data_IF_892895094519
#
_entry.id   IF_892895094519
#
_cell.length_a   1.000
_cell.length_b   1.000
_cell.length_c   1.000
_cell.angle_alpha   90.00
_cell.angle_beta   90.00
_cell.angle_gamma   90.00
#
_symmetry.space_group_name_H-M   'P 1'
#
loop_
_entity.id
_entity.type
_entity.pdbx_description
1 polymer ?
#
# COMPACT_ATOMS: atom_id res chain seq x y z
N UNK A 1 -14.11 -12.12 0.69
CA UNK A 1 -14.72 -12.41 -0.86
C UNK A 1 -13.98 -11.33 -1.92
N UNK A 2 -14.12 -12.00 -3.18
CA UNK A 2 -12.86 -11.86 -4.12
C UNK A 2 -14.05 -10.93 -5.50
N UNK A 3 -13.30 -9.35 -5.44
CA UNK A 3 -13.81 -8.71 -6.54
C UNK A 3 -13.33 -9.36 -7.64
N UNK A 4 -14.32 -10.67 -8.29
CA UNK A 4 -14.17 -11.13 -10.10
C UNK A 4 -13.82 -10.02 -10.52
N UNK A 5 -13.23 -9.67 -12.02
CA UNK A 5 -13.52 -9.18 -12.94
C UNK A 5 -14.78 -9.87 -14.02
N UNK A 6 -15.46 -10.82 -13.49
CA UNK A 6 -16.73 -10.82 -14.08
C UNK A 6 -17.83 -10.37 -14.18
N UNK A 7 -17.80 -9.40 -12.93
CA UNK A 7 -18.92 -8.41 -12.66
C UNK A 7 -18.74 -6.82 -12.29
N UNK A 8 -19.65 -6.00 -12.09
CA UNK A 8 -19.33 -4.71 -12.11
C UNK A 8 -18.57 -4.43 -10.71
N UNK A 9 -17.51 -3.38 -10.83
CA UNK A 9 -16.62 -3.65 -9.41
C UNK A 9 -17.14 -2.06 -8.46
N UNK A 10 -18.57 -2.22 -8.56
CA UNK A 10 -19.11 -1.78 -7.43
C UNK A 10 -19.37 -2.41 -6.27
N UNK A 11 -18.76 -2.29 -5.27
CA UNK A 11 -18.68 -3.33 -4.19
C UNK A 11 -19.81 -3.06 -3.10
N UNK A 12 -19.79 -1.64 -3.09
CA UNK A 12 -20.91 -0.87 -2.30
C UNK A 12 -22.34 0.17 -2.58
N UNK A 13 -22.87 0.70 -1.72
CA UNK A 13 -23.86 1.72 -2.10
C UNK A 13 -23.33 2.89 -0.73
N UNK A 14 -23.04 3.58 -0.43
CA UNK A 14 -23.26 4.36 0.72
C UNK A 14 -24.53 5.55 0.40
N UNK A 15 -25.66 5.28 1.30
CA UNK A 15 -26.68 6.13 1.25
C UNK A 15 -27.28 6.65 2.50
N UNK A 16 -27.11 8.10 3.27
CA UNK A 16 -27.18 9.27 4.06
C UNK A 16 -28.34 9.96 3.92
N UNK A 17 -28.91 10.09 4.96
CA UNK A 17 -30.44 10.97 5.50
C UNK A 17 -29.37 11.87 6.47
N UNK A 18 -30.33 13.31 6.10
CA UNK A 18 -30.32 14.26 7.42
C UNK A 18 -31.63 14.74 7.08
N UNK A 19 -31.63 15.94 7.70
CA UNK A 19 -32.86 16.87 7.92
C UNK A 19 -32.93 17.73 6.35
N UNK A 20 -31.15 18.68 6.65
CA UNK A 20 -31.14 19.19 5.27
C UNK A 20 -29.84 18.74 4.67
N UNK A 21 -29.55 19.54 3.53
CA UNK A 21 -28.47 18.74 2.59
C UNK A 21 -26.87 19.02 3.21
N UNK A 22 -26.91 19.97 3.96
CA UNK A 22 -25.38 20.16 4.57
C UNK A 22 -25.03 19.08 5.85
N UNK A 23 -26.01 18.77 6.67
CA UNK A 23 -26.28 17.55 7.62
C UNK A 23 -26.11 16.38 6.81
N UNK A 24 -26.77 15.96 6.31
CA UNK A 24 -26.36 14.88 5.18
C UNK A 24 -25.25 14.56 4.50
N UNK A 25 -24.72 16.22 4.31
CA UNK A 25 -23.03 16.08 3.50
C UNK A 25 -22.06 15.84 4.47
N UNK A 26 -22.41 16.39 5.74
CA UNK A 26 -21.67 16.07 6.86
C UNK A 26 -21.50 14.54 7.16
N UNK A 27 -22.72 14.07 7.58
CA UNK A 27 -22.87 12.79 7.80
C UNK A 27 -22.53 11.56 6.59
N UNK A 28 -22.56 12.05 5.16
CA UNK A 28 -21.67 11.44 4.30
C UNK A 28 -20.32 11.39 3.98
N UNK A 29 -19.47 12.50 4.61
CA UNK A 29 -17.97 12.81 4.83
C UNK A 29 -17.80 11.84 5.88
N UNK A 30 -18.20 11.68 6.98
CA UNK A 30 -18.40 11.00 8.42
C UNK A 30 -18.12 9.89 7.76
N UNK A 31 -19.75 9.61 7.20
CA UNK A 31 -19.59 7.29 7.15
C UNK A 31 -18.43 7.32 6.07
N UNK A 32 -18.16 8.03 5.49
CA UNK A 32 -17.32 7.64 3.93
C UNK A 32 -15.62 7.41 4.64
N UNK A 33 -15.23 7.82 5.77
CA UNK A 33 -13.99 7.99 7.06
C UNK A 33 -13.95 6.87 7.25
N UNK A 34 -15.13 6.23 7.72
CA UNK A 34 -15.93 5.11 8.58
C UNK A 34 -15.10 4.16 7.42
N UNK A 35 -15.56 4.21 6.12
CA UNK A 35 -15.38 3.24 4.97
C UNK A 35 -13.63 3.20 5.16
N UNK A 36 -13.09 1.61 5.65
CA UNK A 36 -11.60 1.28 5.57
C UNK A 36 -11.33 -0.43 4.92
N UNK A 37 -10.89 -0.01 4.07
CA UNK A 37 -10.80 -0.83 2.62
C UNK A 37 -9.52 -1.25 2.40
N UNK A 38 -9.35 -2.59 2.38
CA UNK A 38 -7.97 -2.98 2.38
C UNK A 38 -7.57 -3.84 0.78
N UNK A 39 -6.55 -4.30 0.34
CA UNK A 39 -6.58 -5.37 -0.73
C UNK A 39 -6.79 -5.16 -2.02
N UNK A 40 -8.07 -3.83 -2.22
CA UNK A 40 -8.58 -2.79 -3.50
C UNK A 40 -8.25 -1.41 -3.55
N UNK A 41 -7.62 -0.79 -4.63
CA UNK A 41 -8.22 0.18 -5.08
C UNK A 41 -9.44 0.67 -4.80
N UNK A 42 -9.52 1.91 -4.32
CA UNK A 42 -11.02 2.63 -4.43
C UNK A 42 -11.19 3.97 -4.51
N UNK A 43 -12.86 4.47 -4.69
CA UNK A 43 -12.50 5.69 -5.19
C UNK A 43 -13.14 6.43 -3.84
N UNK A 44 -13.05 6.28 -2.33
CA UNK A 44 -13.44 7.07 -1.64
C UNK A 44 -12.65 8.30 -0.98
N UNK A 45 -11.60 8.24 -1.56
CA UNK A 45 -10.67 9.83 -1.70
C UNK A 45 -11.37 10.78 -2.13
N UNK A 46 -11.76 10.08 -3.83
CA UNK A 46 -12.65 11.07 -4.87
C UNK A 46 -13.81 11.40 -4.33
N UNK A 47 -14.86 10.54 -3.54
CA UNK A 47 -15.53 11.15 -3.09
C UNK A 47 -16.24 11.80 -1.96
N UNK A 48 -15.06 11.20 -0.84
CA UNK A 48 -15.10 12.41 0.23
C UNK A 48 -14.27 13.83 -0.32
N UNK A 49 -13.32 13.99 -1.53
CA UNK A 49 -12.95 15.26 -2.29
C UNK A 49 -14.41 16.30 -2.90
N UNK A 50 -15.05 15.07 -3.61
CA UNK A 50 -16.40 15.54 -4.39
C UNK A 50 -17.32 15.89 -3.37
N UNK A 51 -17.63 15.22 -2.39
CA UNK A 51 -18.24 15.63 -1.37
C UNK A 51 -18.08 16.97 -0.05
N UNK A 52 -17.00 17.37 -0.04
CA UNK A 52 -16.47 18.47 0.55
C UNK A 52 -16.22 19.34 -0.23
N UNK A 53 -16.40 19.68 -2.12
CA UNK A 53 -16.22 20.57 -3.17
C UNK A 53 -17.03 21.94 -2.29
N UNK A 54 -16.91 22.84 -2.46
CA UNK A 54 -17.46 24.14 -1.97
C UNK A 54 -19.00 23.95 -3.34
N UNK A 55 -18.52 24.16 -4.60
CA UNK A 55 -19.70 23.96 -5.57
C UNK A 55 -20.74 22.97 -5.73
N UNK A 56 -20.00 21.75 -5.18
CA UNK A 56 -21.12 20.70 -4.85
C UNK A 56 -21.95 20.72 -3.69
N UNK A 57 -21.40 21.10 -2.55
CA UNK A 57 -21.66 22.00 -1.32
C UNK A 57 -22.97 23.08 -1.72
N UNK A 58 -22.41 23.72 -2.25
CA UNK A 58 -23.47 24.76 -3.38
C UNK A 58 -24.77 24.35 -3.82
N UNK A 59 -24.36 23.24 -4.61
CA UNK A 59 -25.49 22.38 -5.62
C UNK A 59 -25.43 23.03 -6.56
N UNK A 60 -24.18 23.51 -7.04
CA UNK A 60 -23.56 24.02 -8.91
C UNK A 60 -23.12 22.67 -9.52
N UNK A 61 -24.20 21.98 -9.98
CA UNK A 61 -23.92 20.75 -10.27
C UNK A 61 -24.08 20.40 -11.70
N UNK A 62 -23.09 19.84 -12.76
CA UNK A 62 -23.87 20.07 -14.26
C UNK A 62 -23.26 18.51 -14.56
N UNK A 63 -23.65 17.70 -15.59
CA UNK A 63 -22.76 16.78 -16.17
C UNK A 63 -21.66 16.71 -16.52
N UNK A 64 -20.93 18.11 -16.56
CA UNK A 64 -19.47 18.27 -16.68
C UNK A 64 -18.66 18.61 -15.59
N UNK A 65 -19.48 18.43 -14.32
CA UNK A 65 -18.45 19.15 -13.13
C UNK A 65 -17.20 18.53 -13.01
N UNK A 66 -17.07 17.04 -12.95
CA UNK A 66 -15.85 16.26 -12.62
C UNK A 66 -14.67 16.34 -13.61
N UNK A 67 -15.26 16.82 -15.15
CA UNK A 67 -13.97 17.60 -15.69
C UNK A 67 -13.47 18.40 -15.17
N UNK A 68 -14.64 19.76 -15.39
CA UNK A 68 -14.40 20.94 -15.09
C UNK A 68 -13.48 21.19 -13.91
N UNK A 69 -13.72 20.20 -12.54
CA UNK A 69 -13.10 20.57 -10.98
C UNK A 69 -12.20 19.25 -10.85
N UNK A 70 -11.49 18.66 -11.97
CA UNK A 70 -10.76 17.73 -12.43
C UNK A 70 -9.16 17.68 -11.27
N UNK A 71 -8.45 18.68 -11.22
CA UNK A 71 -7.44 19.19 -9.73
C UNK A 71 -8.24 19.21 -9.10
N UNK A 72 -9.21 19.42 -8.80
CA UNK A 72 -9.52 20.15 -6.65
C UNK A 72 -10.01 18.32 -6.76
N UNK A 73 -10.80 17.45 -7.21
CA UNK A 73 -11.38 16.15 -6.89
C UNK A 73 -10.15 15.28 -6.83
N UNK A 74 -8.93 15.53 -7.57
CA UNK A 74 -7.67 14.62 -7.59
C UNK A 74 -6.63 14.83 -7.17
N UNK A 75 -6.30 15.67 -6.30
CA UNK A 75 -5.41 16.42 -5.64
C UNK A 75 -3.78 15.44 -5.87
N UNK A 76 -3.09 15.48 -5.76
CA UNK A 76 -1.42 14.99 -5.78
C UNK A 76 -1.07 13.95 -4.12
N UNK A 77 -1.22 13.10 -4.08
CA UNK A 77 -1.21 12.23 -2.75
C UNK A 77 0.04 12.97 -1.94
N UNK A 78 -0.60 13.39 -0.66
CA UNK A 78 0.00 14.25 0.41
C UNK A 78 1.09 13.06 0.84
N UNK A 79 2.28 13.33 1.08
CA UNK A 79 3.44 12.48 1.74
C UNK A 79 3.07 12.71 3.49
N UNK A 80 3.33 11.57 4.04
CA UNK A 80 2.55 11.70 5.48
C UNK A 80 3.61 12.11 6.35
N UNK A 81 3.16 12.89 7.13
CA UNK A 81 3.78 13.40 8.26
C UNK A 81 4.76 12.48 8.88
N UNK A 82 6.03 12.87 9.63
CA UNK A 82 6.58 12.30 10.54
C UNK A 82 6.34 11.35 11.88
N UNK A 83 5.29 12.12 12.35
CA UNK A 83 4.11 11.31 13.28
C UNK A 83 3.70 10.21 12.47
N UNK A 84 2.73 10.24 11.45
CA UNK A 84 2.11 9.29 10.64
C UNK A 84 3.63 7.90 10.32
N UNK A 85 4.73 8.21 9.82
CA UNK A 85 5.68 7.27 9.63
C UNK A 85 5.82 6.67 10.47
N UNK A 86 6.09 7.29 12.32
CA UNK A 86 6.44 6.90 13.48
C UNK A 86 4.83 5.88 13.85
N UNK A 87 3.45 6.15 13.49
CA UNK A 87 2.48 5.17 13.83
C UNK A 87 2.57 4.21 13.41
N UNK A 88 2.98 4.03 11.87
CA UNK A 88 3.26 2.87 10.88
C UNK A 88 4.46 2.01 11.32
N UNK A 89 5.76 2.87 11.96
CA UNK A 89 7.03 2.05 12.44
C UNK A 89 6.24 1.51 13.89
N UNK A 90 5.76 2.13 15.10
CA UNK A 90 4.76 1.67 16.03
C UNK A 90 4.17 0.31 15.95
N UNK A 91 3.13 0.29 14.76
CA UNK A 91 2.68 -0.66 14.36
C UNK A 91 2.86 -1.63 14.34
N UNK A 92 4.24 -1.84 13.47
CA UNK A 92 5.03 -3.19 13.02
C UNK A 92 5.98 -3.49 14.36
N UNK A 93 6.19 -2.73 15.05
CA UNK A 93 7.02 -3.15 16.77
C UNK A 93 6.19 -3.84 17.31
N UNK A 94 5.11 -3.22 17.45
CA UNK A 94 4.08 -3.88 18.57
C UNK A 94 2.90 -5.01 17.73
N UNK A 95 3.43 -5.36 16.63
CA UNK A 95 2.85 -6.47 15.75
C UNK A 95 3.78 -7.70 16.41
N UNK A 96 5.33 -7.10 16.33
CA UNK A 96 5.97 -8.09 16.24
C UNK A 96 6.25 -8.48 17.86
N UNK A 97 6.05 -7.69 18.95
CA UNK A 97 5.77 -8.18 20.68
C UNK A 97 4.61 -8.90 21.07
N UNK A 98 3.45 -8.77 19.81
CA UNK A 98 2.40 -9.76 20.23
C UNK A 98 2.68 -10.76 19.75
N UNK A 99 3.35 -11.03 18.38
CA UNK A 99 3.70 -12.77 17.89
C UNK A 99 4.29 -13.43 19.02
N UNK A 100 5.92 -12.17 19.49
CA UNK A 100 6.45 -12.78 20.51
C UNK A 100 5.93 -13.08 21.70
N UNK A 101 4.73 -12.46 22.30
CA UNK A 101 3.94 -13.13 23.32
C UNK A 101 3.19 -14.03 23.23
N UNK A 102 2.51 -14.23 21.65
CA UNK A 102 2.20 -15.98 21.58
C UNK A 102 2.76 -16.88 21.22
N UNK A 103 3.85 -16.41 20.94
CA UNK A 103 4.99 -17.28 20.73
C UNK A 103 5.67 -18.16 22.00
N UNK A 104 5.85 -17.26 23.41
CA UNK A 104 5.66 -17.52 24.40
C UNK A 104 4.85 -18.50 24.94
N UNK A 105 3.65 -18.41 24.82
CA UNK A 105 2.19 -19.20 25.21
C UNK A 105 2.54 -20.68 24.61
N UNK A 106 3.36 -21.07 23.68
CA UNK A 106 3.26 -22.30 22.82
C UNK A 106 4.38 -23.12 22.69
N UNK A 107 5.22 -22.10 23.38
CA UNK A 107 6.68 -22.77 23.29
C UNK A 107 6.94 -23.65 24.32
N UNK A 108 7.94 -24.67 24.59
CA UNK A 108 7.93 -25.78 25.42
C UNK A 108 9.02 -25.19 26.23
N UNK A 109 9.40 -24.15 26.19
CA UNK A 109 10.54 -23.32 26.96
C UNK A 109 10.04 -21.59 27.29
N UNK A 110 8.88 -21.57 28.02
CA UNK A 110 8.37 -20.53 28.12
C UNK A 110 9.09 -19.07 28.60
N UNK A 111 9.92 -19.24 29.63
CA UNK A 111 10.91 -18.91 30.64
C UNK A 111 11.92 -18.20 29.60
N UNK A 112 12.50 -18.93 28.74
CA UNK A 112 13.45 -18.47 28.30
C UNK A 112 13.64 -16.71 27.50
N UNK A 113 14.78 -16.76 27.84
CA UNK A 113 15.51 -14.99 27.48
C UNK A 113 15.20 -14.42 26.47
N UNK A 114 15.57 -15.61 25.33
CA UNK A 114 15.55 -15.76 24.15
C UNK A 114 14.02 -15.39 23.18
N UNK A 115 12.84 -15.71 24.54
CA UNK A 115 12.23 -15.52 23.73
C UNK A 115 10.96 -13.87 23.97
N UNK A 116 12.06 -13.19 24.35
CA UNK A 116 11.82 -11.82 24.98
C UNK A 116 11.93 -10.78 23.87
N UNK A 117 10.88 -9.36 23.25
CA UNK A 117 10.79 -9.14 22.69
C UNK A 117 11.38 -7.53 23.04
N UNK A 118 11.75 -7.56 24.88
CA UNK A 118 12.44 -6.12 25.12
C UNK A 118 12.92 -4.90 24.57
N UNK A 119 14.03 -5.51 23.74
CA UNK A 119 15.18 -5.12 23.33
C UNK A 119 16.16 -4.55 24.33
N UNK A 120 16.28 -5.46 25.61
CA UNK A 120 17.26 -5.30 26.56
C UNK A 120 18.59 -5.76 26.57
N UNK A 121 19.41 -4.84 26.78
CA UNK A 121 20.66 -4.56 26.35
C UNK A 121 21.59 -4.11 27.57
N UNK A 122 22.63 -5.00 28.27
CA UNK A 122 23.50 -4.68 29.70
C UNK A 122 23.78 -3.04 30.22
N UNK A 123 24.47 -2.40 29.06
CA UNK A 123 24.86 -1.08 29.54
C UNK A 123 24.46 0.13 27.79
N UNK A 124 23.84 -0.31 27.15
CA UNK A 124 23.40 0.50 26.10
C UNK A 124 21.87 0.60 26.01
N UNK A 125 21.25 1.67 25.54
CA UNK A 125 19.94 1.73 24.71
C UNK A 125 20.00 0.43 23.40
N UNK A 126 19.05 -0.47 23.40
CA UNK A 126 18.89 -0.99 21.81
C UNK A 126 17.73 0.00 20.75
N UNK A 127 18.81 0.07 19.89
CA UNK A 127 18.81 1.33 18.61
C UNK A 127 18.21 -0.17 17.35
N UNK A 128 17.79 0.11 16.40
CA UNK A 128 17.33 -0.98 15.29
C UNK A 128 16.60 -0.02 14.07
N UNK A 129 17.35 0.00 13.17
CA UNK A 129 16.69 0.11 11.67
C UNK A 129 15.75 -0.03 11.05
N UNK A 130 14.66 0.69 11.17
CA UNK A 130 13.40 -0.04 10.35
C UNK A 130 13.21 0.81 8.74
N UNK A 131 13.72 0.10 7.70
CA UNK A 131 12.92 0.66 6.70
C UNK A 131 11.43 0.31 6.25
N UNK A 132 11.35 1.30 5.65
CA UNK A 132 9.63 1.70 4.87
C UNK A 132 10.08 2.30 3.64
N UNK A 133 9.07 1.93 2.90
CA UNK A 133 8.66 2.39 1.35
C UNK A 133 7.61 3.34 1.56
N UNK A 134 7.79 4.20 0.96
CA UNK A 134 6.65 5.52 0.86
C UNK A 134 6.20 5.78 -0.57
N UNK A 135 5.46 5.12 -1.63
CA UNK A 135 5.59 5.14 -2.96
C UNK A 135 6.76 5.23 -3.16
N UNK A 136 7.64 5.85 -4.35
CA UNK A 136 8.69 5.60 -4.91
C UNK A 136 10.00 5.69 -3.44
N UNK A 137 9.66 6.80 -2.74
CA UNK A 137 10.65 7.16 -1.52
C UNK A 137 11.10 6.08 -0.16
N UNK A 138 12.41 5.70 -0.08
CA UNK A 138 12.33 4.65 0.92
C UNK A 138 12.90 5.75 1.80
N UNK A 139 12.60 5.42 3.30
CA UNK A 139 12.55 5.98 4.42
C UNK A 139 13.32 4.87 6.00
N UNK A 140 14.23 5.34 6.73
CA UNK A 140 14.85 4.95 7.47
C UNK A 140 14.44 5.53 8.80
N UNK A 141 13.54 4.25 9.46
CA UNK A 141 13.28 5.11 11.03
C UNK A 141 14.18 4.16 11.78
N UNK A 142 15.27 5.11 12.73
CA UNK A 142 15.59 4.70 13.68
C UNK A 142 15.20 4.42 14.88
N UNK A 143 14.89 3.28 15.33
CA UNK A 143 14.22 3.17 17.00
C UNK A 143 14.67 2.57 17.92
N UNK A 144 14.85 3.43 19.18
CA UNK A 144 15.50 3.68 20.15
C UNK A 144 14.39 2.85 21.41
N UNK A 145 14.65 2.06 22.14
CA UNK A 145 13.90 1.32 23.11
C UNK A 145 14.43 1.96 24.20
N UNK A 146 13.06 2.25 25.01
CA UNK A 146 13.38 3.46 26.48
C UNK A 146 13.06 2.23 27.69
N UNK A 147 13.35 2.53 28.70
CA UNK A 147 13.02 1.50 29.99
C UNK A 147 11.86 1.42 30.49
N UNK A 148 10.88 2.45 30.21
CA UNK A 148 9.71 2.78 30.31
C UNK A 148 8.80 1.73 29.42
N UNK A 149 9.20 1.31 28.58
CA UNK A 149 8.10 0.80 27.15
C UNK A 149 8.40 1.97 26.34
N UNK A 150 8.61 2.95 26.04
CA UNK A 150 8.06 4.02 25.28
C UNK A 150 9.65 3.94 23.76
N UNK A 151 9.20 4.83 22.84
CA UNK A 151 9.73 4.89 22.13
C UNK A 151 10.77 6.17 21.43
N UNK A 152 11.98 5.97 21.19
CA UNK A 152 12.41 7.12 20.94
C UNK A 152 12.82 6.67 19.09
N UNK A 153 12.05 7.46 18.12
CA UNK A 153 12.02 7.03 16.71
C UNK A 153 12.61 8.87 16.23
N UNK A 154 13.45 8.33 15.67
CA UNK A 154 14.26 9.42 14.68
C UNK A 154 13.83 8.92 12.98
N UNK A 155 13.50 10.14 12.34
CA UNK A 155 13.09 10.11 10.85
C UNK A 155 13.54 11.24 10.40
N UNK A 156 14.84 10.69 9.27
CA UNK A 156 15.84 12.08 9.03
C UNK A 156 16.44 12.85 10.30
N UNK A 157 15.96 14.05 10.09
CA UNK A 157 16.68 14.90 11.48
C UNK A 157 15.84 15.00 12.65
N UNK A 158 14.37 14.98 12.22
CA UNK A 158 13.53 14.87 13.39
C UNK A 158 13.57 13.85 14.33
N UNK A 159 13.67 13.89 15.50
CA UNK A 159 13.11 12.76 16.65
C UNK A 159 12.05 13.15 17.33
N UNK A 160 11.13 12.26 17.47
CA UNK A 160 9.79 11.57 18.20
C UNK A 160 9.83 10.31 19.47
N UNK A 161 9.11 11.15 20.57
CA UNK A 161 8.64 10.35 21.44
C UNK A 161 7.48 9.86 21.22
N UNK A 162 7.58 8.39 21.21
CA UNK A 162 6.57 7.56 20.39
C UNK A 162 6.47 6.52 21.61
N UNK A 163 4.74 6.54 22.19
CA UNK A 163 4.52 5.12 23.07
C UNK A 163 3.31 5.06 22.36
N UNK A 164 2.31 3.79 22.84
CA UNK A 164 1.17 3.14 22.30
C UNK A 164 1.14 2.12 22.73
N UNK A 165 0.12 1.35 22.31
CA UNK A 165 -0.42 -0.01 22.63
C UNK A 165 -1.72 -0.29 21.60
N UNK A 166 -1.47 -1.90 21.26
CA UNK A 166 -2.77 -2.29 20.11
C UNK A 166 -3.77 -2.72 20.93
N UNK A 167 -5.30 -2.29 20.90
CA UNK A 167 -6.54 -2.82 21.16
C UNK A 167 -7.38 -3.51 20.09
N UNK A 168 -7.73 -4.44 20.22
CA UNK A 168 -8.54 -4.82 19.37
C UNK A 168 -10.25 -4.84 20.01
N UNK A 169 -11.04 -4.42 19.22
CA UNK A 169 -12.41 -3.48 19.39
C UNK A 169 -13.09 -4.32 18.20
N UNK A 170 -13.98 -5.40 18.36
CA UNK A 170 -14.98 -5.27 17.30
C UNK A 170 -14.65 -6.60 16.24
N UNK A 171 -13.11 -7.03 16.39
CA UNK A 171 -12.22 -7.61 15.00
C UNK A 171 -11.58 -6.63 14.13
N UNK A 172 -11.17 -5.25 14.58
CA UNK A 172 -10.31 -4.32 14.21
C UNK A 172 -9.58 -4.24 15.16
N UNK A 173 -8.36 -3.86 14.32
CA UNK A 173 -7.10 -2.96 15.39
C UNK A 173 -7.21 -2.00 15.40
N UNK A 174 -6.91 -1.34 16.85
CA UNK A 174 -6.67 0.12 16.77
C UNK A 174 -4.98 0.59 17.39
N UNK A 175 -4.63 1.16 17.02
CA UNK A 175 -3.37 1.41 17.74
C UNK A 175 -3.57 2.86 18.14
N UNK A 176 -3.51 2.93 19.81
CA UNK A 176 -3.70 3.97 20.59
C UNK A 176 -2.10 4.19 21.02
N UNK A 177 -1.73 5.55 20.54
CA UNK A 177 -0.76 5.85 20.26
C UNK A 177 -0.21 7.50 20.79
N UNK A 178 0.83 7.92 21.30
CA UNK A 178 1.27 9.42 21.30
C UNK A 178 1.94 9.51 20.56
N UNK A 179 2.51 10.59 19.64
CA UNK A 179 3.90 11.41 19.06
C UNK A 179 4.06 12.63 19.50
N UNK A 180 5.43 12.48 20.36
CA UNK A 180 5.12 14.02 21.12
C UNK A 180 4.44 14.32 22.04
N UNK A 181 3.43 13.39 22.81
CA UNK A 181 2.42 14.14 23.69
C UNK A 181 0.68 13.97 22.17
N UNK A 182 1.10 13.90 21.42
CA UNK A 182 -0.27 14.15 20.68
C UNK A 182 -0.61 12.85 20.79
N UNK A 183 -1.77 12.34 21.31
CA UNK A 183 -2.97 11.33 21.46
C UNK A 183 -3.37 11.06 19.94
N UNK A 184 -3.41 9.68 19.71
CA UNK A 184 -4.67 9.61 18.23
C UNK A 184 -4.79 8.01 18.36
N UNK A 185 -5.89 7.57 17.46
CA UNK A 185 -6.51 6.36 17.77
C UNK A 185 -6.90 5.90 16.03
N UNK A 186 -5.74 5.60 15.34
CA UNK A 186 -5.80 5.23 13.80
C UNK A 186 -6.51 3.91 13.72
N UNK A 187 -7.21 3.39 13.28
CA UNK A 187 -7.39 2.03 13.06
C UNK A 187 -6.31 1.60 12.04
N UNK A 188 -5.45 0.14 13.04
CA UNK A 188 -4.51 -0.58 11.73
C UNK A 188 -4.66 -1.67 11.34
N UNK A 189 -4.29 -1.98 9.86
CA UNK A 189 -4.48 -3.28 9.34
C UNK A 189 -2.71 -3.39 8.92
N UNK A 190 -2.27 -4.50 9.14
CA UNK A 190 -1.21 -4.91 8.28
C UNK A 190 -1.22 -6.31 7.35
N UNK A 191 -1.69 -5.69 6.35
CA UNK A 191 -1.54 -7.51 4.99
C UNK A 191 -0.31 -7.20 4.19
N UNK A 192 0.12 -8.02 3.72
CA UNK A 192 1.67 -8.15 2.94
C UNK A 192 2.43 -7.68 3.03
N UNK A 193 3.09 -7.23 4.20
CA UNK A 193 4.13 -5.87 4.84
C UNK A 193 3.52 -4.75 4.28
N UNK A 194 2.38 -4.40 4.63
CA UNK A 194 1.98 -2.77 4.48
C UNK A 194 1.02 -2.54 5.35
N UNK A 195 1.38 -1.57 6.08
CA UNK A 195 0.68 -1.13 7.18
C UNK A 195 -0.40 -0.13 6.59
N UNK A 196 -1.23 -0.08 6.66
CA UNK A 196 -2.59 0.66 6.53
C UNK A 196 -2.91 1.28 7.90
N UNK A 197 -2.98 2.67 7.65
CA UNK A 197 -3.53 3.44 9.15
C UNK A 197 -4.87 4.31 8.37
N UNK A 198 -6.06 4.04 9.28
CA UNK A 198 -7.25 5.27 9.13
C UNK A 198 -7.27 5.73 10.28
N UNK A 199 -7.42 7.03 9.51
CA UNK A 199 -8.14 8.01 10.71
C UNK A 199 -8.74 9.05 10.20
N UNK A 200 -9.91 9.86 10.72
CA UNK A 200 -10.58 10.49 10.55
C UNK A 200 -10.01 12.09 9.83
N UNK A 201 -8.26 12.35 9.54
CA UNK A 201 -7.45 12.91 9.23
C UNK A 201 -7.39 12.50 7.66
N UNK A 202 -7.48 11.45 7.46
CA UNK A 202 -7.18 10.39 6.26
C UNK A 202 -6.89 8.71 6.08
N UNK A 203 -6.41 8.41 5.25
CA UNK A 203 -5.81 7.32 5.21
C UNK A 203 -4.30 7.04 4.64
N UNK A 204 -3.87 6.57 5.15
CA UNK A 204 -2.04 6.44 4.86
C UNK A 204 -1.61 4.47 4.56
N UNK A 205 -0.81 4.80 3.69
CA UNK A 205 -0.47 3.11 3.20
C UNK A 205 1.30 3.34 3.54
N UNK A 206 2.09 2.18 4.30
CA UNK A 206 3.57 2.45 4.03
C UNK A 206 4.01 1.17 3.81
N UNK A 207 4.60 0.29 3.26
CA UNK A 207 4.83 -0.82 3.17
C UNK A 207 6.84 -1.27 3.41
N UNK A 208 6.56 -2.22 3.81
CA UNK A 208 8.32 -2.49 4.88
C UNK A 208 8.51 -3.14 3.42
N UNK A 209 9.91 -2.69 2.84
CA UNK A 209 10.63 -3.11 1.42
C UNK A 209 11.35 -5.21 1.93
N UNK A 210 11.13 -5.81 0.75
CA UNK A 210 11.21 -7.62 0.69
C UNK A 210 12.70 -7.61 1.12
N UNK A 211 13.69 -7.83 1.79
CA UNK A 211 15.21 -8.05 1.65
C UNK A 211 15.13 -8.21 0.02
N UNK A 212 15.92 -8.00 -0.47
CA UNK A 212 16.38 -8.38 -1.74
C UNK A 212 17.07 -10.12 -2.24
N UNK A 213 17.22 -10.57 -0.93
CA UNK A 213 17.49 -11.80 -1.00
C UNK A 213 16.34 -12.99 -1.17
N UNK A 214 15.53 -12.25 -0.17
CA UNK A 214 13.99 -12.89 -0.11
C UNK A 214 13.06 -12.87 -1.51
N UNK A 215 13.40 -12.15 -2.25
CA UNK A 215 12.22 -11.29 -3.48
C UNK A 215 12.61 -12.57 -4.19
N UNK A 216 13.15 -13.40 -4.57
CA UNK A 216 13.18 -14.39 -5.21
C UNK A 216 12.05 -15.49 -4.78
N UNK A 217 11.91 -15.64 -3.57
CA UNK A 217 11.00 -16.80 -2.61
C UNK A 217 9.18 -16.39 -3.28
N UNK A 218 9.24 -15.05 -3.00
CA UNK A 218 7.77 -14.42 -3.47
C UNK A 218 7.21 -13.61 -4.57
N UNK A 219 7.32 -14.09 -5.35
CA UNK A 219 6.05 -14.41 -6.73
C UNK A 219 6.54 -14.91 -7.77
N UNK A 220 6.14 -15.73 -8.18
CA UNK A 220 5.92 -16.08 -9.73
C UNK A 220 5.52 -15.01 -10.63
N UNK A 221 6.19 -14.01 -10.61
CA UNK A 221 5.87 -12.99 -11.15
C UNK A 221 7.04 -12.68 -12.34
N UNK A 222 6.84 -12.81 -13.34
CA UNK A 222 7.41 -12.78 -14.76
C UNK A 222 8.75 -11.78 -14.86
N UNK A 223 9.94 -12.39 -14.23
CA UNK A 223 11.41 -11.98 -14.22
C UNK A 223 11.45 -11.28 -15.63
N UNK A 224 11.31 -9.97 -15.15
CA UNK A 224 11.49 -8.32 -16.22
C UNK A 224 10.79 -8.75 -17.42
N UNK A 225 9.55 -8.51 -17.10
CA UNK A 225 8.49 -8.94 -18.07
C UNK A 225 7.59 -8.01 -18.04
N UNK A 226 6.43 -7.87 -19.03
CA UNK A 226 5.37 -6.88 -19.15
C UNK A 226 4.00 -8.00 -18.39
N UNK A 227 3.21 -7.25 -17.46
CA UNK A 227 2.52 -7.42 -16.66
C UNK A 227 0.76 -6.87 -16.84
N UNK A 228 0.15 -7.75 -16.73
CA UNK A 228 -1.63 -7.46 -16.51
C UNK A 228 -1.68 -6.42 -15.99
N UNK A 229 -1.44 -4.85 -16.33
CA UNK A 229 -2.42 -3.89 -15.27
C UNK A 229 -3.79 -3.84 -14.87
N UNK A 230 -4.38 -4.58 -15.31
CA UNK A 230 -6.22 -5.25 -15.03
C UNK A 230 -6.59 -5.91 -15.45
N UNK A 231 -7.43 -6.68 -15.12
CA UNK A 231 -8.21 -7.85 -15.73
C UNK A 231 -8.85 -7.61 -17.03
N UNK A 232 -8.36 -8.19 -18.21
CA UNK A 232 -8.89 -7.34 -19.24
C UNK A 232 -8.83 -8.93 -20.58
N UNK A 233 -9.61 -8.69 -21.77
CA UNK A 233 -9.20 -9.52 -22.71
C UNK A 233 -8.06 -9.12 -23.84
N UNK A 234 -7.37 -10.19 -24.09
CA UNK A 234 -6.28 -9.96 -25.55
C UNK A 234 -6.70 -9.90 -26.95
N UNK A 235 -7.24 -8.48 -27.44
CA UNK A 235 -7.06 -7.79 -28.29
C UNK A 235 -6.82 -8.77 -29.44
N UNK A 236 -5.44 -8.26 -29.13
CA UNK A 236 -4.04 -8.34 -30.24
C UNK A 236 -3.07 -8.46 -29.78
N UNK A 237 -1.96 -9.26 -30.29
CA UNK A 237 -0.55 -9.63 -29.82
C UNK A 237 0.36 -9.06 -31.16
N UNK A 238 1.12 -8.15 -30.47
CA UNK A 238 2.07 -7.42 -31.34
C UNK A 238 3.54 -7.88 -31.93
N UNK A 239 3.98 -8.95 -30.75
CA UNK A 239 5.32 -9.90 -30.46
C UNK A 239 5.18 -11.24 -30.70
N UNK A 240 6.54 -11.88 -30.96
CA UNK A 240 6.72 -12.77 -30.62
C UNK A 240 7.58 -13.43 -29.85
N UNK A 241 7.97 -14.66 -29.45
CA UNK A 241 8.97 -14.95 -28.79
C UNK A 241 10.41 -14.49 -29.87
N UNK A 242 11.51 -14.42 -29.30
CA UNK A 242 12.61 -13.94 -30.59
C UNK A 242 12.46 -12.42 -31.12
N UNK A 243 11.25 -11.59 -30.86
CA UNK A 243 11.32 -10.70 -31.24
C UNK A 243 12.27 -9.50 -30.31
N UNK A 244 12.84 -8.51 -30.92
CA UNK A 244 13.53 -7.36 -30.14
C UNK A 244 12.70 -6.34 -29.94
N UNK A 245 12.58 -6.14 -28.80
CA UNK A 245 11.98 -4.69 -28.90
C UNK A 245 12.17 -3.71 -27.57
N UNK A 246 12.28 -2.18 -28.08
CA UNK A 246 13.10 -1.21 -27.10
C UNK A 246 12.12 -1.01 -26.15
N UNK A 247 12.59 -0.14 -24.78
CA UNK A 247 11.58 0.14 -24.03
C UNK A 247 10.50 1.39 -24.48
N UNK A 248 9.47 1.49 -24.19
CA UNK A 248 7.72 1.96 -24.83
C UNK A 248 7.02 0.95 -26.22
N UNK A 249 7.79 0.27 -26.50
CA UNK A 249 7.06 -0.72 -27.60
C UNK A 249 6.11 -1.31 -27.36
N UNK A 250 5.15 -1.16 -28.28
CA UNK A 250 3.60 -2.03 -27.79
C UNK A 250 3.80 -3.39 -28.06
N UNK A 251 4.01 -4.40 -27.20
CA UNK A 251 3.62 -5.26 -27.35
C UNK A 251 2.48 -5.86 -27.51
N UNK A 252 0.91 -5.46 -27.42
CA UNK A 252 0.04 -6.49 -27.05
C UNK A 252 -1.18 -5.15 -26.42
N UNK A 253 -2.42 -5.50 -27.13
CA UNK A 253 -3.79 -4.57 -26.93
C UNK A 253 -4.09 -5.24 -26.33
N UNK A 254 -5.06 -5.06 -25.17
CA UNK A 254 -6.09 -5.30 -24.51
C UNK A 254 -7.09 -4.39 -23.83
N UNK A 255 -8.43 -5.10 -23.96
CA UNK A 255 -9.82 -4.75 -23.70
C UNK A 255 -10.16 -5.22 -22.23
N UNK A 256 -9.90 -3.74 -21.44
CA UNK A 256 -10.81 -4.06 -20.28
C UNK A 256 -11.45 -2.57 -20.05
N UNK A 257 -12.74 -2.90 -19.24
CA UNK A 257 -13.60 -1.98 -19.11
C UNK A 257 -14.35 -0.57 -20.51
N UNK A 258 -14.55 -1.92 -21.52
CA UNK A 258 -14.93 -1.09 -23.11
C UNK A 258 -13.70 -0.41 -23.24
N UNK A 259 -12.59 -0.33 -23.03
CA UNK A 259 -11.60 0.59 -23.71
C UNK A 259 -10.59 0.16 -24.13
N UNK A 260 -9.50 0.72 -24.64
CA UNK A 260 -8.37 -0.29 -25.51
C UNK A 260 -7.31 -0.25 -24.56
N UNK A 261 -6.11 -0.96 -24.32
CA UNK A 261 -5.15 -0.55 -23.55
C UNK A 261 -3.97 -0.74 -24.31
N UNK A 262 -3.59 -0.74 -24.19
CA UNK A 262 -1.92 -0.92 -24.99
C UNK A 262 -0.55 -0.99 -24.23
N UNK A 263 -0.51 -2.32 -23.87
CA UNK A 263 0.55 -2.72 -23.39
C UNK A 263 1.92 -2.51 -23.44
N UNK A 264 2.92 -1.83 -23.22
CA UNK A 264 3.86 -1.21 -23.84
C UNK A 264 5.33 -2.05 -23.20
N UNK A 265 6.18 -2.40 -23.57
CA UNK A 265 7.76 -2.88 -23.26
C UNK A 265 8.12 -1.91 -21.87
N UNK A 266 8.41 -2.72 -20.71
CA UNK A 266 9.15 -1.63 -19.82
C UNK A 266 10.30 -1.99 -19.92
N UNK A 267 11.32 -2.61 -20.58
CA UNK A 267 12.32 -2.09 -20.84
C UNK A 267 12.75 -3.04 -22.28
N UNK A 268 13.98 -2.55 -22.49
CA UNK A 268 14.18 -2.99 -24.17
C UNK A 268 14.86 -4.57 -23.65
N UNK A 269 14.77 -5.40 -24.34
CA UNK A 269 15.17 -6.74 -24.80
C UNK A 269 14.94 -7.68 -25.55
N UNK A 270 14.75 -9.25 -25.46
CA UNK A 270 14.35 -10.16 -26.23
C UNK A 270 13.30 -10.62 -26.00
N UNK A 271 12.28 -11.16 -26.44
CA UNK A 271 10.69 -11.59 -26.20
C UNK A 271 10.90 -12.81 -25.90
N UNK A 272 11.16 -13.62 -24.26
CA UNK A 272 11.62 -14.88 -24.23
C UNK A 272 10.48 -15.60 -24.51
N UNK A 273 9.50 -15.22 -24.07
CA UNK A 273 7.98 -16.10 -24.05
C UNK A 273 6.53 -15.05 -23.93
N UNK A 274 5.80 -15.19 -25.16
CA UNK A 274 4.31 -14.98 -24.64
C UNK A 274 3.24 -15.65 -24.48
N UNK A 275 2.45 -15.59 -23.17
CA UNK A 275 1.41 -16.21 -22.24
C UNK A 275 0.07 -16.37 -22.71
N UNK A 276 -0.44 -15.22 -23.35
CA UNK A 276 -1.51 -14.97 -23.79
C UNK A 276 -1.58 -14.88 -25.36
N UNK A 277 -2.72 -15.63 -25.97
CA UNK A 277 -3.29 -15.91 -27.42
C UNK A 277 -4.32 -14.39 -27.68
N UNK A 278 -4.58 -14.25 -28.27
CA UNK A 278 -5.91 -13.32 -29.23
C UNK A 278 -6.86 -13.96 -28.68
N UNK A 279 -7.91 -13.31 -28.15
CA UNK A 279 -9.29 -13.67 -27.34
C UNK A 279 -8.91 -13.80 -25.96
N UNK A 280 -7.74 -14.51 -25.44
CA UNK A 280 -7.83 -15.23 -24.35
C UNK A 280 -7.86 -14.18 -22.81
N UNK A 281 -8.37 -14.52 -21.94
CA UNK A 281 -8.61 -13.36 -20.64
C UNK A 281 -6.93 -14.04 -19.62
N UNK A 282 -6.73 -12.27 -19.42
CA UNK A 282 -5.81 -12.13 -18.72
C UNK A 282 -6.27 -11.26 -17.12
N UNK A 283 -5.60 -12.05 -16.21
CA UNK A 283 -6.20 -11.42 -14.73
C UNK A 283 -5.43 -10.38 -14.61
N UNK A 284 -5.60 -9.23 -13.60
CA UNK A 284 -4.47 -8.48 -13.08
C UNK A 284 -3.28 -9.34 -12.73
N UNK A 285 -2.22 -8.29 -12.48
CA UNK A 285 -0.80 -8.66 -12.54
C UNK A 285 -0.38 -10.40 -13.32
N UNK A 286 -1.39 -10.47 -14.18
CA UNK A 286 -0.67 -12.25 -14.69
C UNK A 286 0.54 -11.66 -15.92
N UNK A 287 1.50 -12.27 -15.73
CA UNK A 287 2.54 -12.09 -16.48
C UNK A 287 2.01 -12.32 -18.02
N UNK A 288 2.22 -11.03 -18.89
CA UNK A 288 1.73 -11.41 -20.34
C UNK A 288 3.14 -11.62 -21.41
N UNK A 289 4.54 -11.66 -20.84
CA UNK A 289 5.25 -11.38 -21.71
C UNK A 289 6.45 -11.14 -20.82
N UNK A 290 7.19 -12.78 -21.20
CA UNK A 290 8.80 -12.71 -20.35
C UNK A 290 9.83 -12.37 -21.34
N UNK A 291 10.52 -11.81 -20.69
CA UNK A 291 12.39 -10.88 -21.63
C UNK A 291 13.28 -12.34 -21.13
N UNK A 292 14.22 -11.66 -22.04
CA UNK A 292 15.59 -12.49 -21.48
C UNK A 292 16.01 -11.78 -20.61
N UNK A 293 17.13 -12.24 -19.67
CA UNK A 293 17.57 -11.88 -18.99
C UNK A 293 18.92 -11.39 -19.68
N UNK A 294 19.85 -10.32 -19.77
CA UNK A 294 20.65 -9.37 -19.48
C UNK A 294 21.42 -9.96 -18.38
N UNK A 295 22.37 -10.92 -18.49
CA UNK A 295 23.20 -10.71 -18.07
C UNK A 295 24.36 -9.61 -17.75
N UNK A 296 23.90 -8.74 -16.59
CA UNK A 296 24.74 -7.66 -16.22
C UNK A 296 26.10 -8.46 -16.42
N UNK A 297 26.77 -8.24 -17.61
CA UNK A 297 28.58 -8.70 -17.57
C UNK A 297 29.37 -7.51 -16.17
N UNK A 298 29.17 -8.44 -15.19
CA UNK A 298 30.03 -8.17 -13.93
C UNK A 298 31.23 -7.22 -14.58
N UNK A 299 31.36 -6.00 -13.97
CA UNK A 299 32.88 -5.59 -13.88
C UNK A 299 33.27 -6.62 -13.03
N UNK A 300 34.15 -7.34 -13.72
CA UNK A 300 35.01 -7.70 -12.90
C UNK A 300 36.41 -7.00 -14.02
N UNK A 301 37.45 -6.49 -13.48
CA UNK A 301 38.39 -5.84 -14.34
C UNK A 301 39.17 -5.07 -13.44
N UNK A 302 39.66 -5.09 -11.95
CA UNK A 302 41.30 -5.39 -11.84
C UNK A 302 42.32 -4.36 -12.05
N UNK A 303 42.68 -3.70 -10.74
CA UNK A 303 43.52 -3.72 -11.11
C UNK A 303 43.88 -3.41 -9.00
#
# INVERSE_FOLDING_TARGET
DEVSAHYDPMIAKLVVWGEDRPAALKKLRYCLRQYNIVGLNTNIDFLLSLSGHPEFEAGNVSTSFIPQHYADLFPAPRAPSGATICQAALGLVLQERKHTQEFIQTTTDPFSPFGSSSGWRNNIEFNRNLSLQLGDKKVCVVITYNSDGSYRMQVGEEVYQVSGEVEVEGGASFLHCSVNGVKSRPKLVILDNTVHLFSMEGSYQVSVPVPKHLAGVSSSAAQGGAVAPMTGTIEKVLVKAGDQVAAGDPLMVMIAMKMEHTIRAPKSGVIKKVFFSEGAQANRHAALVELEEEEEEGEGGSQ
#
